data_IF_152290872636
#
_entry.id   IF_152290872636
#
_cell.length_a   1.000
_cell.length_b   1.000
_cell.length_c   1.000
_cell.angle_alpha   90.00
_cell.angle_beta   90.00
_cell.angle_gamma   90.00
#
_symmetry.space_group_name_H-M   'P 1'
#
loop_
_entity.id
_entity.type
_entity.pdbx_description
1 polymer ?
#
# COMPACT_ATOMS: atom_id res chain seq x y z
N UNK A 1 2.70 -1.29 -17.30
CA UNK A 1 3.29 -1.48 -15.92
C UNK A 1 3.16 -0.28 -14.24
N UNK A 2 4.14 0.07 -14.52
CA UNK A 2 4.56 0.81 -13.80
C UNK A 2 3.08 1.89 -13.39
N UNK A 3 2.95 2.28 -14.14
CA UNK A 3 1.36 3.36 -14.00
C UNK A 3 0.29 2.79 -13.28
N UNK A 4 0.33 1.64 -13.83
CA UNK A 4 -1.27 0.33 -13.15
C UNK A 4 -0.76 0.55 -11.63
N UNK A 5 -0.02 0.01 -11.08
CA UNK A 5 0.79 -0.69 -9.54
C UNK A 5 0.43 1.08 -8.85
N UNK A 6 1.21 2.22 -9.50
CA UNK A 6 0.95 2.93 -8.96
C UNK A 6 -0.74 3.81 -8.83
N UNK A 7 -1.63 3.73 -9.26
CA UNK A 7 -2.49 3.90 -9.59
C UNK A 7 -3.39 3.13 -8.89
N UNK A 8 -3.26 1.89 -8.19
CA UNK A 8 -3.62 0.87 -7.48
C UNK A 8 -4.66 -0.17 -8.10
N UNK A 9 -3.90 -0.36 -9.03
CA UNK A 9 -4.44 -1.52 -9.86
C UNK A 9 -3.64 -2.96 -10.03
N UNK A 10 -3.66 -3.99 -9.98
CA UNK A 10 -2.88 -4.80 -9.64
C UNK A 10 -2.40 -5.44 -11.45
N UNK A 11 -1.16 -5.87 -11.42
CA UNK A 11 -0.47 -5.78 -12.66
C UNK A 11 -1.11 -7.43 -12.98
N UNK A 12 -1.16 -7.02 -14.41
CA UNK A 12 -1.31 -8.15 -15.42
C UNK A 12 -0.33 -9.38 -15.74
N UNK A 13 -0.13 -10.21 -15.98
CA UNK A 13 0.71 -11.65 -16.15
C UNK A 13 2.01 -10.90 -17.21
N UNK A 14 1.49 -10.29 -18.35
CA UNK A 14 2.36 -9.56 -19.41
C UNK A 14 3.05 -8.91 -18.14
N UNK A 15 2.49 -7.56 -17.60
CA UNK A 15 3.11 -6.96 -16.76
C UNK A 15 4.16 -7.75 -15.80
N UNK A 16 3.92 -8.56 -15.10
CA UNK A 16 4.76 -9.45 -14.09
C UNK A 16 5.78 -10.06 -14.97
N UNK A 17 5.27 -10.79 -16.40
CA UNK A 17 6.54 -11.21 -17.02
C UNK A 17 7.70 -10.31 -17.45
N UNK A 18 7.27 -8.67 -17.89
CA UNK A 18 8.11 -7.69 -18.15
C UNK A 18 8.91 -7.11 -17.11
N UNK A 19 8.68 -7.00 -15.56
CA UNK A 19 9.52 -6.76 -14.61
C UNK A 19 10.38 -8.31 -14.17
N UNK A 20 10.12 -9.26 -14.34
CA UNK A 20 11.16 -10.55 -14.04
C UNK A 20 12.09 -10.25 -15.38
N UNK A 21 12.13 -10.43 -16.47
CA UNK A 21 12.86 -10.17 -17.24
C UNK A 21 13.51 -9.24 -17.23
N UNK A 22 13.37 -7.93 -16.29
CA UNK A 22 14.11 -6.28 -15.94
C UNK A 22 14.77 -6.52 -15.23
N UNK A 23 14.15 -7.65 -13.45
CA UNK A 23 14.96 -7.15 -12.69
C UNK A 23 15.77 -8.78 -12.72
N UNK A 24 15.44 -9.62 -12.72
CA UNK A 24 16.19 -11.08 -13.05
C UNK A 24 17.07 -11.18 -14.91
N UNK A 25 17.45 -9.92 -15.22
CA UNK A 25 17.88 -10.29 -16.34
C UNK A 25 18.79 -9.07 -16.89
N UNK A 26 17.87 -7.56 -16.78
CA UNK A 26 18.67 -6.38 -17.46
C UNK A 26 19.64 -5.74 -16.35
N UNK A 27 18.83 -5.48 -14.81
CA UNK A 27 19.39 -4.79 -13.68
C UNK A 27 20.81 -5.72 -12.93
N UNK A 28 20.01 -7.24 -12.89
CA UNK A 28 21.18 -8.28 -12.53
C UNK A 28 20.53 -10.15 -12.83
N UNK A 29 21.15 -10.45 -12.15
CA UNK A 29 20.95 -12.03 -12.13
C UNK A 29 19.76 -12.71 -10.93
N UNK A 30 18.95 -13.78 -11.70
CA UNK A 30 18.23 -14.25 -10.82
C UNK A 30 18.50 -13.99 -9.08
N UNK A 31 19.91 -14.77 -9.00
CA UNK A 31 20.84 -14.81 -7.98
C UNK A 31 20.76 -13.82 -7.21
N UNK A 32 21.33 -12.95 -7.96
CA UNK A 32 21.64 -11.40 -7.29
C UNK A 32 19.85 -11.12 -6.86
N UNK A 33 19.02 -10.81 -7.61
CA UNK A 33 17.61 -10.88 -7.46
C UNK A 33 17.03 -11.56 -5.70
N UNK A 34 17.06 -13.02 -5.90
CA UNK A 34 16.74 -13.66 -4.49
C UNK A 34 17.69 -13.17 -3.14
N UNK A 35 19.10 -12.85 -3.27
CA UNK A 35 19.95 -12.47 -2.78
C UNK A 35 19.43 -11.30 -1.88
N UNK A 36 19.12 -9.99 -2.61
CA UNK A 36 18.59 -8.82 -2.17
C UNK A 36 17.18 -8.73 -1.77
N UNK A 37 15.97 -9.33 -2.39
CA UNK A 37 14.73 -8.98 -2.86
C UNK A 37 13.97 -10.21 -1.95
N UNK A 38 15.11 -11.80 -1.91
CA UNK A 38 14.00 -12.78 -1.40
C UNK A 38 12.79 -13.07 -2.49
N UNK A 39 12.10 -13.66 -1.92
CA UNK A 39 10.42 -13.59 -2.21
C UNK A 39 9.43 -11.89 -2.42
N UNK A 40 10.18 -11.08 -2.14
CA UNK A 40 9.58 -10.52 -2.59
C UNK A 40 8.60 -9.91 -3.71
N UNK A 41 7.22 -10.01 -4.16
CA UNK A 41 7.17 -9.51 -5.72
C UNK A 41 7.02 -8.39 -6.32
N UNK A 42 7.41 -8.87 -7.33
CA UNK A 42 7.81 -7.49 -8.21
C UNK A 42 6.81 -6.21 -8.03
N UNK A 43 5.56 -6.39 -7.83
CA UNK A 43 4.96 -4.98 -7.87
C UNK A 43 5.09 -4.29 -6.46
N UNK A 44 5.56 -5.05 -5.31
CA UNK A 44 6.11 -4.10 -4.01
C UNK A 44 7.11 -3.47 -4.11
N UNK A 45 7.99 -4.11 -5.04
CA UNK A 45 9.42 -2.88 -5.60
C UNK A 45 9.12 -1.80 -6.30
N UNK A 46 8.20 -2.30 -7.17
CA UNK A 46 7.42 -1.23 -8.01
C UNK A 46 7.62 0.00 -6.89
N UNK A 47 6.55 -0.30 -6.02
CA UNK A 47 5.51 0.29 -5.09
C UNK A 47 6.30 1.19 -4.09
N UNK A 48 7.28 0.61 -3.72
CA UNK A 48 8.52 1.32 -2.99
C UNK A 48 9.55 2.08 -3.94
N UNK A 49 9.69 2.08 -5.33
CA UNK A 49 10.40 3.44 -5.93
C UNK A 49 9.48 4.42 -6.48
N UNK A 50 8.47 3.82 -7.30
CA UNK A 50 7.53 4.56 -8.18
C UNK A 50 6.36 5.21 -7.32
N UNK A 51 6.30 4.75 -6.08
CA UNK A 51 5.50 5.31 -5.20
C UNK A 51 3.92 5.00 -5.02
N UNK A 52 3.09 5.67 -4.99
CA UNK A 52 1.86 5.43 -5.38
C UNK A 52 1.06 6.75 -5.68
N UNK A 53 0.09 7.09 -6.16
CA UNK A 53 -0.83 8.63 -6.33
C UNK A 53 -1.34 8.61 -5.74
N UNK A 54 -1.41 10.35 -4.93
CA UNK A 54 -2.33 10.58 -4.08
C UNK A 54 -3.65 10.42 -4.46
N UNK A 55 -4.20 10.69 -5.91
CA UNK A 55 -5.72 10.23 -6.32
C UNK A 55 -6.15 8.93 -5.66
N UNK A 56 -5.75 8.13 -6.35
CA UNK A 56 -5.34 6.56 -5.84
C UNK A 56 -5.58 5.97 -4.51
N UNK A 57 -4.33 6.34 -3.75
CA UNK A 57 -4.96 6.44 -2.17
C UNK A 57 -6.02 6.99 -2.02
N UNK A 58 -5.99 8.28 -1.97
CA UNK A 58 -7.56 9.29 -1.72
C UNK A 58 -9.04 8.15 -1.91
N UNK A 59 -9.09 7.49 -3.23
CA UNK A 59 -9.95 6.74 -3.98
C UNK A 59 -10.18 5.46 -2.95
N UNK A 60 -9.31 4.84 -2.85
CA UNK A 60 -9.26 4.11 -1.68
C UNK A 60 -9.91 3.62 -0.29
N UNK A 61 -9.87 5.22 0.31
CA UNK A 61 -10.12 5.21 1.37
C UNK A 61 -11.52 6.45 1.52
N UNK A 62 -12.11 6.62 0.55
CA UNK A 62 -13.52 7.31 0.24
C UNK A 62 -14.94 7.00 0.80
N UNK A 63 -15.02 5.79 0.45
CA UNK A 63 -15.92 5.19 0.69
C UNK A 63 -15.90 4.85 2.63
N UNK A 64 -14.71 4.74 3.56
CA UNK A 64 -14.55 4.67 4.64
C UNK A 64 -14.71 6.62 5.36
N UNK A 65 -14.27 7.29 4.49
CA UNK A 65 -14.65 8.78 5.05
C UNK A 65 -16.01 9.02 4.77
N UNK A 66 -16.28 8.80 3.95
CA UNK A 66 -17.58 9.33 3.68
C UNK A 66 -18.83 8.44 4.41
N UNK A 67 -18.47 7.06 4.85
CA UNK A 67 -19.63 6.18 5.04
C UNK A 67 -19.87 6.08 6.73
N UNK A 68 -19.08 6.58 7.60
CA UNK A 68 -18.40 6.05 8.72
C UNK A 68 -18.54 7.32 9.73
N UNK A 69 -18.90 8.97 9.10
CA UNK A 69 -19.35 10.05 9.58
C UNK A 69 -18.05 10.22 10.47
N UNK A 70 -16.99 10.33 10.04
CA UNK A 70 -15.13 10.41 11.11
C UNK A 70 -15.46 12.06 11.90
N UNK A 71 -14.97 12.16 13.15
CA UNK A 71 -14.41 12.97 13.39
C UNK A 71 -13.25 13.92 12.98
N UNK A 72 -12.92 15.25 13.06
CA UNK A 72 -11.60 16.01 12.62
C UNK A 72 -10.71 15.28 12.87
N UNK A 73 -10.35 14.27 14.65
CA UNK A 73 -8.97 13.76 14.59
C UNK A 73 -9.49 12.43 14.21
N UNK A 74 -10.37 11.82 13.62
CA UNK A 74 -10.32 10.74 12.65
C UNK A 74 -9.75 11.10 11.20
N UNK A 75 -10.14 11.99 10.45
CA UNK A 75 -10.11 12.28 9.43
C UNK A 75 -7.99 12.77 8.97
N UNK A 76 -7.99 13.70 10.19
CA UNK A 76 -6.72 13.86 10.37
C UNK A 76 -5.84 12.75 10.33
N UNK A 77 -6.08 11.19 10.94
CA UNK A 77 -5.52 10.20 10.99
C UNK A 77 -5.80 9.62 9.16
N UNK A 78 -6.67 9.66 9.00
CA UNK A 78 -6.42 8.89 7.88
C UNK A 78 -6.10 9.74 6.72
N UNK A 79 -6.03 11.20 6.77
CA UNK A 79 -5.13 11.46 5.65
C UNK A 79 -3.52 11.48 6.20
N UNK A 80 -3.12 11.04 7.24
CA UNK A 80 -1.75 11.02 7.47
C UNK A 80 -0.84 9.10 6.78
N UNK A 81 -2.13 8.41 7.08
CA UNK A 81 -2.46 7.12 6.60
C UNK A 81 -2.33 7.29 4.93
N UNK A 82 -3.08 8.06 4.17
CA UNK A 82 -2.79 8.61 2.77
C UNK A 82 -1.53 9.29 2.34
N UNK A 83 -0.92 10.03 3.15
CA UNK A 83 0.36 10.66 2.90
C UNK A 83 1.20 9.39 2.84
N UNK A 84 1.02 8.36 3.88
CA UNK A 84 2.04 7.67 3.85
C UNK A 84 2.49 6.80 2.96
N UNK A 85 0.78 6.65 2.73
CA UNK A 85 0.94 5.37 1.19
C UNK A 85 1.13 6.16 0.18
N UNK A 86 1.07 7.32 -0.25
CA UNK A 86 1.46 8.14 -1.25
C UNK A 86 2.90 8.35 -1.23
N UNK A 87 4.01 8.13 0.02
CA UNK A 87 5.16 8.46 0.07
C UNK A 87 5.94 7.20 -0.30
N UNK A 88 5.41 5.50 0.63
CA UNK A 88 6.14 4.62 0.72
C UNK A 88 5.36 3.84 -0.11
N UNK A 89 3.97 3.92 -0.75
CA UNK A 89 3.44 2.86 -1.94
C UNK A 89 2.41 1.73 -1.06
N UNK A 90 2.75 1.76 -0.02
CA UNK A 90 1.88 0.88 0.85
C UNK A 90 2.48 0.81 2.61
N UNK A 91 1.90 0.24 3.24
CA UNK A 91 1.82 -0.16 4.52
C UNK A 91 2.35 -1.37 4.73
N UNK A 92 3.52 -1.72 5.02
CA UNK A 92 3.73 -2.85 5.39
C UNK A 92 3.23 -4.33 6.23
N UNK A 93 2.91 -3.52 7.25
CA UNK A 93 1.19 -4.36 7.86
C UNK A 93 0.86 -3.67 8.65
N UNK A 94 -0.69 -3.96 8.49
CA UNK A 94 -1.97 -2.66 9.26
C UNK A 94 -1.13 -2.47 10.85
N UNK A 95 -0.44 -3.08 11.54
CA UNK A 95 0.09 -3.22 12.56
C UNK A 95 0.88 -1.55 13.12
N UNK A 96 1.75 -1.33 12.19
CA UNK A 96 1.89 -0.02 11.73
C UNK A 96 1.58 0.84 12.30
N UNK A 97 0.06 0.70 11.96
CA UNK A 97 -0.86 1.93 12.94
C UNK A 97 -0.80 2.17 14.08
N UNK A 98 -0.26 1.28 15.05
CA UNK A 98 -0.09 0.91 16.42
C UNK A 98 1.21 1.54 16.84
N UNK A 99 2.59 1.92 15.84
CA UNK A 99 3.57 2.77 16.01
C UNK A 99 3.83 4.25 15.96
N UNK A 100 4.99 4.80 16.28
CA UNK A 100 5.50 6.31 15.50
C UNK A 100 5.11 6.29 13.78
N UNK A 101 4.58 6.99 13.24
CA UNK A 101 3.94 8.04 13.81
C UNK A 101 3.06 8.39 14.56
N UNK A 102 1.86 7.33 13.59
CA UNK A 102 0.91 7.28 14.18
C UNK A 102 -0.20 7.07 15.23
N UNK A 103 0.69 6.71 15.89
CA UNK A 103 0.41 6.38 17.72
C UNK A 103 0.13 7.84 18.40
N UNK A 104 0.62 8.91 17.75
CA UNK A 104 0.39 10.45 18.27
C UNK A 104 -0.40 11.17 17.46
N UNK A 105 -0.73 11.82 18.27
CA UNK A 105 -0.99 12.58 19.26
C UNK A 105 -1.87 11.23 20.32
N UNK A 106 -2.70 10.89 19.54
CA UNK A 106 -3.74 9.71 20.30
C UNK A 106 -3.70 8.25 19.68
N UNK A 107 -3.47 7.02 20.03
CA UNK A 107 -3.72 6.23 19.96
C UNK A 107 -4.49 5.72 18.65
N UNK A 108 -4.30 4.65 17.49
CA UNK A 108 -5.53 4.33 16.82
C UNK A 108 -6.54 3.43 17.48
N UNK A 109 -5.98 2.65 18.43
CA UNK A 109 -7.07 2.06 19.32
C UNK A 109 -7.80 2.95 20.13
N UNK A 110 -7.75 3.97 20.50
CA UNK A 110 -8.43 4.87 21.30
C UNK A 110 -9.11 6.00 20.25
N UNK A 111 -8.85 5.85 18.99
CA UNK A 111 -9.18 7.22 18.19
C UNK A 111 -10.74 6.11 17.62
N UNK A 112 -10.52 5.26 16.97
CA UNK A 112 -11.53 4.15 16.24
C UNK A 112 -11.77 3.49 17.21
N UNK A 113 -13.26 2.77 17.37
CA UNK A 113 -14.14 1.63 17.41
C UNK A 113 -13.37 0.27 16.79
N UNK A 114 -13.93 -0.61 17.47
CA UNK A 114 -13.51 -1.94 17.01
C UNK A 114 -13.89 -2.22 15.13
N UNK A 115 -14.98 -1.85 14.63
CA UNK A 115 -15.34 -1.68 13.16
C UNK A 115 -14.59 -0.95 12.45
N UNK A 116 -14.16 0.40 13.05
CA UNK A 116 -13.80 1.31 12.14
C UNK A 116 -12.33 0.87 11.78
N UNK A 117 -11.81 0.43 13.30
CA UNK A 117 -10.22 -0.26 12.78
C UNK A 117 -10.16 -1.64 12.07
N UNK A 118 -11.00 -2.67 12.32
CA UNK A 118 -10.82 -3.55 11.35
C UNK A 118 -10.94 -2.92 10.04
N UNK A 119 -12.11 -2.27 9.49
CA UNK A 119 -12.57 -1.26 8.00
C UNK A 119 -10.93 -0.81 7.92
N UNK A 120 -10.58 -0.10 8.38
CA UNK A 120 -9.21 0.46 7.95
C UNK A 120 -8.12 -0.45 7.76
N UNK A 121 -7.93 -1.16 8.45
CA UNK A 121 -6.95 -2.75 8.46
C UNK A 121 -7.40 -3.03 6.68
N UNK A 122 -8.69 -3.75 6.90
CA UNK A 122 -8.78 -4.38 5.59
C UNK A 122 -8.21 -3.37 4.26
N UNK A 123 -8.45 -1.96 4.52
CA UNK A 123 -8.29 -1.28 3.12
C UNK A 123 -6.59 -0.78 2.92
N UNK A 124 -6.44 -1.26 4.12
CA UNK A 124 -4.71 -0.92 3.81
C UNK A 124 -4.68 -2.62 3.68
N UNK A 125 -4.77 -3.35 3.45
CA UNK A 125 -4.41 -4.64 3.51
C UNK A 125 -4.28 -4.73 1.74
N UNK A 126 -5.75 -4.15 1.89
CA UNK A 126 -6.51 -4.48 -0.26
C UNK A 126 -5.10 -3.31 -0.67
N UNK A 127 -5.31 -1.85 -0.01
CA UNK A 127 -3.83 -1.54 -1.31
C UNK A 127 -2.78 -2.49 -1.41
N UNK A 128 -2.44 -3.00 -0.24
CA UNK A 128 -1.10 -3.53 -0.22
C UNK A 128 -1.01 -5.06 -1.43
N UNK A 129 -1.91 -5.59 -1.27
CA UNK A 129 -2.69 -6.93 -2.00
C UNK A 129 -2.62 -6.24 -3.38
N UNK A 130 -3.16 -5.02 -3.72
CA UNK A 130 -3.30 -4.84 -5.70
C UNK A 130 -2.14 -5.07 -5.60
N UNK A 131 -0.80 -4.90 -5.33
CA UNK A 131 0.32 -4.94 -5.40
C UNK A 131 1.13 -6.21 -5.60
N UNK A 132 0.68 -7.35 -4.92
CA UNK A 132 0.68 -8.66 -4.89
C UNK A 132 -0.23 -9.60 -6.01
N UNK A 133 -1.49 -9.05 -6.39
CA UNK A 133 -2.39 -9.83 -7.03
C UNK A 133 -2.12 -9.58 -8.41
N UNK A 134 -1.92 -11.17 -9.37
CA UNK A 134 -1.77 -10.49 -10.96
C UNK A 134 -3.13 -10.77 -11.17
N UNK A 135 -3.56 -10.23 -12.05
CA UNK A 135 -4.87 -10.00 -13.33
C UNK A 135 -4.50 -10.97 -14.43
N UNK A 136 -5.00 -11.83 -15.36
CA UNK A 136 -5.01 -12.64 -15.80
C UNK A 136 -5.60 -12.12 -17.09
#
# INVERSE_FOLDING_TARGET
MLLRNNINIPLTEEDNKTLEKIFKGELGTKEDYEMNFKDTPFGLLVRRVAKMEREAALKAFLSFINEQSLNANQIVFVNKVIDYIEQNGYVENAAELMKPPFDKPQSFIKLFDADKQKKLFSIINEVKNNATEIIS
#
